data_IF_770618931340
#
_entry.id   IF_770618931340
#
_cell.length_a   1.000
_cell.length_b   1.000
_cell.length_c   1.000
_cell.angle_alpha   90.00
_cell.angle_beta   90.00
_cell.angle_gamma   90.00
#
_symmetry.space_group_name_H-M   'P 1'
#
loop_
_entity.id
_entity.type
_entity.pdbx_description
1 polymer ?
#
# COMPACT_ATOMS: atom_id res chain seq x y z
N UNK A 1 -26.96 -14.56 13.88
CA UNK A 1 -26.91 -13.35 13.57
C UNK A 1 -25.28 -13.41 12.58
N UNK A 2 -24.52 -14.17 12.52
CA UNK A 2 -23.76 -14.42 11.22
C UNK A 2 -24.23 -14.49 9.87
N UNK A 3 -25.69 -14.67 8.95
CA UNK A 3 -25.84 -14.73 8.39
C UNK A 3 -26.37 -13.32 7.99
N UNK A 4 -26.84 -12.36 9.20
CA UNK A 4 -27.16 -11.00 8.31
C UNK A 4 -26.97 -10.06 8.58
N UNK A 5 -25.64 -9.97 9.82
CA UNK A 5 -24.80 -8.69 10.15
C UNK A 5 -23.53 -9.27 9.39
N UNK A 6 -22.95 -10.57 9.28
CA UNK A 6 -21.85 -10.55 8.78
C UNK A 6 -21.22 -9.79 7.08
N UNK A 7 -22.77 -10.24 6.04
CA UNK A 7 -22.51 -9.78 5.24
C UNK A 7 -22.95 -8.23 4.83
N UNK A 8 -22.94 -7.45 5.64
CA UNK A 8 -23.64 -6.13 5.93
C UNK A 8 -22.29 -4.95 6.61
N UNK A 9 -21.71 -6.08 6.87
CA UNK A 9 -20.18 -5.41 7.90
C UNK A 9 -18.88 -5.60 7.67
N UNK A 10 -19.30 -6.45 7.24
CA UNK A 10 -17.60 -7.45 6.07
C UNK A 10 -17.48 -6.22 4.57
N UNK A 11 -18.41 -5.65 4.24
CA UNK A 11 -18.03 -4.57 3.16
C UNK A 11 -17.48 -3.80 3.18
N UNK A 12 -17.73 -2.95 4.39
CA UNK A 12 -16.97 -1.52 4.84
C UNK A 12 -15.56 -2.36 6.08
N UNK A 13 -15.80 -3.53 6.14
CA UNK A 13 -14.32 -3.57 6.97
C UNK A 13 -13.23 -4.29 6.05
N UNK A 14 -13.71 -4.78 4.62
CA UNK A 14 -12.74 -5.10 3.58
C UNK A 14 -12.11 -3.71 3.05
N UNK A 15 -13.12 -3.21 2.73
CA UNK A 15 -12.88 -1.77 2.34
C UNK A 15 -11.28 -1.04 3.38
N UNK A 16 -12.06 -1.03 4.84
CA UNK A 16 -10.63 -0.74 6.11
C UNK A 16 -9.78 -1.12 5.90
N UNK A 17 -9.89 -2.14 5.71
CA UNK A 17 -8.27 -3.42 5.80
C UNK A 17 -7.75 -3.22 4.70
N UNK A 18 -8.39 -2.74 3.36
CA UNK A 18 -7.45 -2.16 2.54
C UNK A 18 -6.59 -0.94 2.62
N UNK A 19 -7.24 0.03 3.11
CA UNK A 19 -7.03 1.03 3.40
C UNK A 19 -5.74 0.88 4.58
N UNK A 20 -5.61 0.30 5.70
CA UNK A 20 -5.02 -0.16 7.05
C UNK A 20 -3.68 -0.97 6.14
N UNK A 21 -3.79 -1.64 5.05
CA UNK A 21 -2.63 -2.68 4.47
C UNK A 21 -1.69 -1.35 3.52
N UNK A 22 -3.04 -0.13 2.97
CA UNK A 22 -2.14 0.63 2.17
C UNK A 22 -1.00 1.52 3.15
N UNK A 23 -1.68 1.26 4.02
CA UNK A 23 -0.95 2.67 5.16
C UNK A 23 0.29 2.12 6.02
N UNK A 24 -0.26 0.44 5.97
CA UNK A 24 0.86 -0.45 6.77
C UNK A 24 2.20 -0.53 5.60
N UNK A 25 1.97 -0.44 4.31
CA UNK A 25 3.35 -0.85 3.10
C UNK A 25 3.53 0.52 3.28
N UNK A 26 2.88 2.00 3.43
CA UNK A 26 3.89 3.02 3.06
C UNK A 26 5.00 3.35 4.49
N UNK A 27 4.62 2.74 5.53
CA UNK A 27 5.19 3.08 6.84
C UNK A 27 6.81 1.63 6.84
N UNK A 28 6.02 0.34 6.54
CA UNK A 28 7.24 0.03 6.30
C UNK A 28 8.49 -0.02 4.85
N UNK A 29 7.99 1.00 4.07
CA UNK A 29 8.80 1.71 2.99
C UNK A 29 9.35 2.85 3.84
N UNK A 30 8.56 3.53 4.37
CA UNK A 30 9.41 4.30 5.07
C UNK A 30 10.63 3.96 6.50
N UNK A 31 10.02 2.91 7.02
CA UNK A 31 11.28 2.20 8.16
C UNK A 31 12.08 1.55 7.51
N UNK A 32 12.04 0.48 6.21
CA UNK A 32 12.87 0.52 4.91
C UNK A 32 14.17 1.55 4.72
N UNK A 33 13.85 2.43 4.60
CA UNK A 33 14.21 3.88 3.81
C UNK A 33 15.14 4.24 4.90
N UNK A 34 14.35 4.35 6.27
CA UNK A 34 15.28 4.58 7.79
C UNK A 34 16.65 3.58 7.85
N UNK A 35 16.53 2.46 7.31
CA UNK A 35 17.30 1.64 7.55
C UNK A 35 16.45 0.85 8.87
N UNK A 36 15.47 0.80 9.43
CA UNK A 36 15.06 0.28 10.37
C UNK A 36 14.00 -0.86 10.11
N UNK A 37 13.82 -0.93 8.35
CA UNK A 37 12.93 -2.48 7.61
C UNK A 37 14.01 -3.43 8.12
N UNK A 38 13.16 -4.61 7.92
CA UNK A 38 13.75 -5.84 7.62
C UNK A 38 14.72 -6.05 6.87
N UNK A 39 16.15 -6.56 7.64
CA UNK A 39 17.51 -6.41 7.06
C UNK A 39 17.87 -7.79 6.84
N UNK A 40 18.46 -8.21 5.47
CA UNK A 40 19.00 -9.71 5.52
C UNK A 40 19.08 -9.74 3.43
N UNK A 41 20.47 -10.19 3.46
CA UNK A 41 20.86 -10.91 1.88
C UNK A 41 19.19 -11.37 0.81
N UNK A 42 18.43 -11.68 1.70
CA UNK A 42 17.20 -12.27 0.52
C UNK A 42 16.23 -11.07 0.55
N UNK A 43 15.96 -10.08 1.24
CA UNK A 43 14.73 -9.19 1.35
C UNK A 43 15.26 -7.92 0.89
N UNK A 44 15.10 -7.97 -0.65
CA UNK A 44 14.59 -6.42 -1.64
C UNK A 44 13.60 -5.74 -1.39
N UNK A 45 13.31 -4.90 -0.10
CA UNK A 45 12.08 -3.81 -0.17
C UNK A 45 12.26 -2.84 -1.14
N UNK A 46 11.32 -2.49 -1.03
CA UNK A 46 11.48 -1.27 -2.55
C UNK A 46 11.77 -0.25 -1.34
N UNK A 47 11.41 0.34 -0.22
CA UNK A 47 12.04 1.56 0.54
C UNK A 47 13.55 1.39 1.00
N UNK A 48 14.27 -0.25 1.07
CA UNK A 48 15.55 0.25 0.69
C UNK A 48 16.68 0.09 -0.69
N UNK A 49 15.58 -0.11 -1.31
CA UNK A 49 15.93 0.60 -2.88
C UNK A 49 16.48 1.68 -2.79
N UNK A 50 15.01 2.30 -2.16
CA UNK A 50 15.09 3.90 -2.46
C UNK A 50 16.43 4.51 -1.56
N UNK A 51 16.72 3.86 -0.38
CA UNK A 51 17.73 4.23 0.42
C UNK A 51 19.10 4.06 -0.14
N UNK A 52 19.04 2.91 -1.10
CA UNK A 52 20.43 3.18 -1.64
C UNK A 52 20.89 3.94 -2.96
N UNK A 53 19.64 4.00 -3.57
CA UNK A 53 19.21 4.93 -4.74
C UNK A 53 19.62 6.39 -4.51
N UNK A 54 19.20 6.88 -3.05
CA UNK A 54 19.68 8.38 -2.63
C UNK A 54 21.18 8.36 -2.59
N UNK A 55 22.30 7.54 -2.63
CA UNK A 55 23.75 7.65 -2.35
C UNK A 55 23.89 7.24 -4.00
N UNK A 56 23.24 7.46 -5.14
CA UNK A 56 23.63 7.20 -6.54
C UNK A 56 22.66 8.29 -7.32
N UNK A 57 22.08 9.16 -6.35
CA UNK A 57 21.51 10.14 -7.09
C UNK A 57 22.05 11.32 -8.58
N UNK A 58 23.36 11.51 -8.15
CA UNK A 58 24.11 11.66 -9.50
C UNK A 58 24.52 10.60 -10.49
N UNK A 59 24.35 9.93 -10.03
CA UNK A 59 24.83 8.64 -11.37
C UNK A 59 24.42 8.03 -11.72
N UNK A 60 22.79 7.54 -11.47
CA UNK A 60 21.60 6.91 -11.23
C UNK A 60 20.83 7.43 -10.63
N UNK A 61 19.56 8.61 -10.65
CA UNK A 61 18.66 8.58 -10.94
C UNK A 61 17.45 8.08 -10.63
N UNK A 62 17.47 7.13 -11.88
CA UNK A 62 16.23 6.20 -11.92
C UNK A 62 16.97 5.17 -10.58
N UNK A 63 17.46 4.69 -9.93
CA UNK A 63 17.53 3.95 -9.08
C UNK A 63 16.81 4.35 -7.63
N UNK A 64 16.57 5.65 -7.76
CA UNK A 64 15.44 6.32 -6.91
C UNK A 64 14.36 6.51 -7.12
N UNK A 65 13.68 6.37 -8.47
CA UNK A 65 12.74 7.70 -9.01
C UNK A 65 11.76 5.68 -9.20
N UNK A 66 12.48 4.57 -9.70
CA UNK A 66 12.16 3.64 -10.30
C UNK A 66 10.95 3.05 -9.07
N UNK A 67 11.47 3.17 -7.87
CA UNK A 67 10.90 2.52 -6.69
C UNK A 67 10.24 3.04 -6.05
N UNK A 68 10.10 4.36 -6.18
CA UNK A 68 9.26 5.47 -5.96
C UNK A 68 7.76 5.68 -6.45
N UNK A 69 7.88 5.29 -8.07
CA UNK A 69 7.20 5.55 -8.94
C UNK A 69 6.23 3.85 -8.93
N UNK A 70 6.86 3.05 -8.59
CA UNK A 70 6.26 1.70 -7.88
C UNK A 70 5.41 1.48 -7.09
N UNK A 71 5.84 2.11 -5.58
CA UNK A 71 4.79 2.50 -4.19
C UNK A 71 3.49 3.00 -4.73
N UNK A 72 4.16 4.96 -5.49
CA UNK A 72 3.10 5.45 -6.01
C UNK A 72 1.88 4.92 -6.40
N UNK A 73 2.49 3.94 -7.38
CA UNK A 73 1.24 3.63 -8.40
C UNK A 73 0.69 2.20 -7.79
N UNK A 74 1.21 1.34 -6.73
CA UNK A 74 0.51 0.33 -6.01
C UNK A 74 -0.43 0.73 -5.10
N UNK A 75 -0.09 1.89 -4.47
CA UNK A 75 -0.99 2.17 -3.39
C UNK A 75 -2.29 3.83 -4.11
N UNK A 76 -1.79 3.73 -5.37
CA UNK A 76 -2.91 4.28 -6.07
C UNK A 76 -3.93 3.25 -6.56
N UNK A 77 -3.76 2.07 -7.11
CA UNK A 77 -4.53 1.30 -7.60
C UNK A 77 -4.87 0.20 -6.48
N UNK A 78 -4.52 0.37 -5.36
CA UNK A 78 -5.08 -0.34 -3.75
C UNK A 78 -6.26 0.98 -3.55
N UNK A 79 -5.92 1.97 -3.42
CA UNK A 79 -6.98 2.96 -3.18
C UNK A 79 -8.14 3.26 -4.29
N UNK A 80 -7.94 3.20 -5.51
CA UNK A 80 -9.00 3.03 -6.64
C UNK A 80 -9.90 1.59 -6.40
N UNK A 81 -9.15 0.55 -6.08
CA UNK A 81 -9.80 -1.14 -5.79
C UNK A 81 -10.31 -0.97 -5.04
N UNK A 82 -10.15 -0.32 -3.80
CA UNK A 82 -11.27 -0.11 -2.04
C UNK A 82 -12.07 0.98 -2.26
N UNK A 83 -12.14 2.08 -3.45
CA UNK A 83 -13.16 2.79 -3.49
C UNK A 83 -14.25 1.91 -4.75
N UNK A 84 -13.67 1.23 -5.64
CA UNK A 84 -14.67 0.73 -6.55
C UNK A 84 -15.05 -0.57 -5.54
N UNK A 85 -14.58 -1.01 -4.88
CA UNK A 85 -15.24 -2.49 -3.85
C UNK A 85 -16.32 -1.70 -3.09
N UNK A 86 -15.66 -0.46 -2.44
CA UNK A 86 -17.25 0.56 -1.60
C UNK A 86 -17.74 0.43 -2.57
N UNK A 87 -18.13 1.50 -3.70
CA UNK A 87 -19.15 1.45 -4.48
C UNK A 87 -20.05 0.26 -4.68
N UNK A 88 -19.30 -0.66 -5.08
CA UNK A 88 -20.22 -1.78 -5.20
C UNK A 88 -20.73 -2.95 -4.09
N UNK A 89 -20.40 -2.92 -2.95
CA UNK A 89 -20.65 -2.97 -1.81
C UNK A 89 -21.37 -2.00 -1.05
N UNK A 90 -21.46 -0.69 -1.09
CA UNK A 90 -22.36 0.06 -0.54
C UNK A 90 -23.65 0.24 -1.50
N UNK A 91 -24.93 -0.72 -0.80
CA UNK A 91 -26.12 -0.53 -2.00
C UNK A 91 -27.01 0.57 -1.83
N UNK A 92 -26.48 1.57 -0.89
CA UNK A 92 -26.81 2.98 -0.21
C UNK A 92 -27.81 4.04 -0.61
N UNK A 93 -27.25 4.06 -1.94
CA UNK A 93 -27.90 5.47 -2.96
C UNK A 93 -28.64 4.88 -3.42
N UNK A 94 -29.88 3.65 -3.47
CA UNK A 94 -30.88 4.00 -4.14
C UNK A 94 -32.27 3.78 -2.59
N UNK A 95 -32.04 5.22 -1.88
CA UNK A 95 -33.52 5.42 -1.92
C UNK A 95 -33.11 6.66 -1.04
#
# INVERSE_FOLDING_TARGET
MLRHIFPTVAAPLIVLTSFEFAKMVIAEAALSFLGLGPSGLDYSSWGLMLAEGKNYLAVAWWAATIPGLAIMTAVLSINIVGDWLRDRLDPKLQT
#
